data_IF_807808150647
#
_entry.id   IF_807808150647
#
_cell.length_a   1.000
_cell.length_b   1.000
_cell.length_c   1.000
_cell.angle_alpha   90.00
_cell.angle_beta   90.00
_cell.angle_gamma   90.00
#
_symmetry.space_group_name_H-M   'P 1'
#
loop_
_entity.id
_entity.type
_entity.pdbx_description
1 polymer ?
#
# COMPACT_ATOMS: atom_id res chain seq x y z
N UNK A 1 28.78 -5.59 27.49
CA UNK A 1 27.54 -5.60 27.22
C UNK A 1 27.03 -4.90 26.57
N UNK A 2 26.44 -3.93 25.53
CA UNK A 2 25.86 -2.57 24.84
C UNK A 2 24.41 -3.12 24.78
N UNK A 3 23.61 -2.10 24.87
CA UNK A 3 21.89 -2.24 24.52
C UNK A 3 21.55 -3.24 23.19
N UNK A 4 20.46 -3.32 23.23
CA UNK A 4 20.17 -4.10 22.47
C UNK A 4 19.41 -3.07 21.65
N UNK A 5 19.27 -3.26 20.18
CA UNK A 5 18.18 -2.51 19.03
C UNK A 5 16.85 -2.64 19.47
N UNK A 6 16.30 -3.21 20.13
CA UNK A 6 15.16 -3.27 20.23
C UNK A 6 14.63 -2.48 21.76
N UNK A 7 15.72 -2.60 22.50
CA UNK A 7 15.74 -1.42 24.11
C UNK A 7 15.82 -0.37 23.29
N UNK A 8 17.24 -0.31 22.99
CA UNK A 8 17.12 1.29 21.87
C UNK A 8 15.99 1.83 21.06
N UNK A 9 14.93 1.00 20.07
CA UNK A 9 13.87 1.20 19.56
C UNK A 9 12.88 1.63 20.87
N UNK A 10 12.76 0.61 21.79
CA UNK A 10 11.63 1.51 22.65
C UNK A 10 11.71 2.19 23.36
N UNK A 11 12.91 2.74 24.07
CA UNK A 11 13.39 4.11 24.33
C UNK A 11 12.72 5.59 23.52
N UNK A 12 13.09 5.37 22.47
CA UNK A 12 13.27 5.91 21.27
C UNK A 12 11.47 6.02 20.46
N UNK A 13 10.83 5.42 21.60
CA UNK A 13 9.57 4.83 20.27
C UNK A 13 9.16 5.24 18.70
N UNK A 14 9.99 4.27 18.70
CA UNK A 14 10.68 4.20 16.91
C UNK A 14 10.76 2.53 16.84
N UNK A 15 10.60 2.48 15.73
CA UNK A 15 10.60 1.16 14.55
C UNK A 15 11.84 0.02 15.07
N UNK A 16 11.56 -1.05 15.43
CA UNK A 16 13.12 -1.99 15.36
C UNK A 16 13.79 -2.13 14.47
N UNK A 17 12.72 -1.92 13.13
CA UNK A 17 13.89 -2.11 11.68
C UNK A 17 14.12 -1.21 11.30
N UNK A 18 13.76 -0.05 11.30
CA UNK A 18 14.35 1.71 11.26
C UNK A 18 15.58 1.53 11.87
N UNK A 19 15.38 1.29 13.34
CA UNK A 19 16.78 1.81 14.43
C UNK A 19 17.68 0.54 14.00
N UNK A 20 17.64 -0.51 13.87
CA UNK A 20 18.17 -1.47 13.02
C UNK A 20 19.16 -0.72 11.50
N UNK A 21 17.87 -0.42 10.48
CA UNK A 21 18.62 0.40 9.36
C UNK A 21 19.69 1.48 9.86
N UNK A 22 19.32 2.34 10.57
CA UNK A 22 20.28 3.10 10.99
C UNK A 22 21.60 2.75 11.81
N UNK A 23 21.55 1.96 12.19
CA UNK A 23 22.67 1.72 13.14
C UNK A 23 23.57 0.69 12.01
N UNK A 24 23.24 0.20 11.51
CA UNK A 24 23.88 -0.84 10.53
C UNK A 24 24.31 -0.43 9.15
N UNK A 25 23.87 1.15 8.83
CA UNK A 25 23.94 1.69 7.24
C UNK A 25 25.44 2.21 6.97
N UNK A 26 26.38 2.30 7.93
CA UNK A 26 27.75 2.37 7.63
C UNK A 26 28.36 0.81 6.99
N UNK A 27 27.87 -0.31 8.12
CA UNK A 27 28.40 -1.74 8.46
C UNK A 27 27.83 -2.17 6.95
N UNK A 28 26.74 -2.24 6.36
CA UNK A 28 25.86 -3.13 5.17
C UNK A 28 24.70 -1.96 4.46
N UNK A 29 25.77 -2.15 2.98
CA UNK A 29 24.41 -1.36 2.12
C UNK A 29 22.93 -2.17 2.36
N UNK A 30 22.58 -0.97 1.91
CA UNK A 30 20.58 -1.04 2.08
C UNK A 30 20.03 -2.49 1.12
N UNK A 31 21.02 -2.73 0.51
CA UNK A 31 20.64 -4.68 -0.08
C UNK A 31 20.54 -5.20 0.55
N UNK A 32 22.07 -5.11 1.25
CA UNK A 32 22.21 -7.08 2.03
C UNK A 32 21.56 -6.52 2.91
N UNK A 33 21.60 -5.32 3.94
CA UNK A 33 20.88 -5.20 5.08
C UNK A 33 19.66 -5.84 4.63
N UNK A 34 18.12 -5.95 3.49
CA UNK A 34 16.95 -5.93 3.24
C UNK A 34 17.32 -7.76 3.13
N UNK A 35 18.36 -8.08 2.44
CA UNK A 35 18.31 -9.76 2.40
C UNK A 35 18.68 -10.45 3.75
N UNK A 36 19.68 -9.85 4.62
CA UNK A 36 19.67 -10.46 5.67
C UNK A 36 18.58 -10.45 6.77
N UNK A 37 17.59 -9.21 6.73
CA UNK A 37 16.05 -9.19 7.17
C UNK A 37 15.19 -10.02 6.45
N UNK A 38 15.13 -10.69 5.91
CA UNK A 38 15.14 -12.07 4.47
C UNK A 38 15.57 -13.36 5.25
N UNK A 39 16.85 -12.85 5.47
CA UNK A 39 17.39 -14.39 5.72
C UNK A 39 18.32 -14.16 6.63
N UNK A 40 18.59 -13.75 8.36
CA UNK A 40 19.13 -13.82 8.72
C UNK A 40 20.14 -14.83 9.39
N UNK A 41 20.23 -15.81 8.85
CA UNK A 41 21.15 -17.11 8.86
C UNK A 41 22.45 -17.06 8.17
N UNK A 42 22.23 -16.22 6.93
CA UNK A 42 23.29 -15.54 6.33
C UNK A 42 24.30 -14.58 6.93
N UNK A 43 23.75 -14.33 8.09
CA UNK A 43 24.74 -13.44 9.11
C UNK A 43 25.62 -13.66 10.06
N UNK A 44 27.01 -14.00 9.27
CA UNK A 44 28.01 -15.06 10.11
C UNK A 44 28.50 -14.34 11.48
N UNK A 45 28.39 -12.92 12.04
CA UNK A 45 28.48 -12.82 13.41
C UNK A 45 27.05 -12.78 14.20
N UNK A 46 27.44 -13.80 15.27
CA UNK A 46 26.27 -14.22 16.19
C UNK A 46 25.00 -13.53 16.95
N UNK A 47 26.44 -12.64 17.72
CA UNK A 47 25.58 -10.96 18.16
C UNK A 47 24.43 -10.67 17.17
N UNK A 48 24.86 -10.08 15.89
CA UNK A 48 24.48 -9.31 14.39
C UNK A 48 22.83 -10.14 14.10
N UNK A 49 23.39 -11.64 14.17
CA UNK A 49 22.25 -12.21 13.96
C UNK A 49 21.16 -12.54 14.33
N UNK A 50 21.17 -12.71 15.98
CA UNK A 50 20.32 -12.36 17.30
C UNK A 50 19.19 -11.19 17.26
N UNK A 51 20.17 -10.15 16.99
CA UNK A 51 19.79 -8.75 17.26
C UNK A 51 18.69 -8.45 15.95
N UNK A 52 19.06 -9.14 14.77
CA UNK A 52 18.22 -8.79 13.29
C UNK A 52 16.74 -9.84 13.69
N UNK A 53 17.11 -11.12 14.33
CA UNK A 53 16.26 -12.26 14.53
C UNK A 53 15.20 -11.33 15.24
N UNK A 54 15.43 -10.72 16.42
CA UNK A 54 14.33 -9.92 17.37
C UNK A 54 14.02 -8.51 16.83
N UNK A 55 14.93 -8.05 16.48
CA UNK A 55 14.31 -6.69 15.61
C UNK A 55 13.18 -7.12 14.81
N UNK A 56 13.21 -8.43 13.83
CA UNK A 56 12.23 -8.88 12.89
C UNK A 56 11.21 -9.38 13.83
N UNK A 57 11.34 -10.11 14.91
CA UNK A 57 9.64 -10.52 15.37
C UNK A 57 9.02 -9.46 16.04
N UNK A 58 10.09 -8.48 16.89
CA UNK A 58 9.37 -7.34 17.39
C UNK A 58 8.28 -6.31 16.30
N UNK A 59 9.04 -6.18 15.48
CA UNK A 59 8.61 -5.14 14.45
C UNK A 59 7.38 -5.24 13.82
N UNK A 60 5.95 -4.64 14.18
CA UNK A 60 4.75 -4.70 13.57
C UNK A 60 4.66 -3.91 12.17
N UNK A 61 5.93 -3.26 11.36
CA UNK A 61 5.47 -2.16 10.52
C UNK A 61 6.19 -2.35 9.13
N UNK A 62 7.19 -2.86 9.61
CA UNK A 62 8.26 -3.08 8.58
C UNK A 62 9.25 -4.33 8.69
N UNK A 63 8.64 -5.46 9.83
CA UNK A 63 9.28 -6.74 9.46
C UNK A 63 9.01 -7.60 8.33
N UNK A 64 9.81 -8.18 7.20
CA UNK A 64 9.03 -8.88 6.33
C UNK A 64 7.83 -10.01 6.31
N UNK A 65 7.53 -10.41 7.90
CA UNK A 65 6.27 -10.94 8.30
C UNK A 65 5.14 -10.13 7.68
N UNK A 66 5.04 -8.64 8.38
CA UNK A 66 3.68 -7.81 7.79
C UNK A 66 4.36 -6.96 6.13
N UNK A 67 4.83 -6.90 5.73
CA UNK A 67 5.18 -6.30 4.44
C UNK A 67 4.61 -7.51 3.88
N UNK A 68 4.74 -8.48 4.10
CA UNK A 68 3.93 -10.02 2.96
C UNK A 68 2.48 -9.59 3.08
N UNK A 69 2.04 -9.41 4.68
CA UNK A 69 0.97 -9.24 4.99
C UNK A 69 0.02 -8.25 4.53
N UNK A 70 0.82 -7.25 4.11
CA UNK A 70 0.12 -5.70 3.77
C UNK A 70 0.11 -6.24 2.16
N UNK A 71 1.01 -6.38 1.66
CA UNK A 71 0.96 -7.40 0.42
C UNK A 71 -0.41 -8.46 -0.15
N UNK A 72 -0.14 -9.21 0.83
CA UNK A 72 -1.56 -10.11 0.44
C UNK A 72 -2.58 -9.40 0.99
N UNK A 73 -2.75 -8.61 1.57
CA UNK A 73 -4.15 -7.46 1.88
C UNK A 73 -4.31 -6.74 0.86
N UNK A 74 -3.44 -5.97 0.32
CA UNK A 74 -3.38 -5.24 -1.10
C UNK A 74 -4.42 -6.45 -1.86
N UNK A 75 -3.31 -7.70 -2.37
CA UNK A 75 -4.27 -8.25 -3.55
C UNK A 75 -5.78 -9.04 -3.14
N UNK A 76 -6.24 -8.76 -1.88
CA UNK A 76 -7.60 -9.46 -1.24
C UNK A 76 -8.31 -8.10 -1.38
N UNK A 77 -7.80 -7.26 -0.95
CA UNK A 77 -8.69 -5.58 -1.20
C UNK A 77 -9.21 -5.57 -3.17
N UNK A 78 -7.84 -5.69 -4.06
CA UNK A 78 -8.38 -5.45 -5.57
C UNK A 78 -9.29 -6.72 -6.02
N UNK A 79 -9.06 -8.21 -5.20
CA UNK A 79 -9.83 -9.33 -5.58
C UNK A 79 -11.57 -9.10 -5.12
N UNK A 80 -11.34 -8.44 -4.10
CA UNK A 80 -13.17 -7.60 -3.80
C UNK A 80 -13.48 -7.10 -4.73
N UNK A 81 -12.93 -6.07 -5.34
CA UNK A 81 -13.15 -4.72 -6.06
C UNK A 81 -13.46 -5.45 -6.94
N UNK A 82 -12.77 -6.11 -7.92
CA UNK A 82 -12.80 -7.14 -9.34
C UNK A 82 -13.95 -8.07 -9.29
N UNK A 83 -14.26 -8.90 -8.18
CA UNK A 83 -15.66 -9.97 -7.67
C UNK A 83 -16.90 -8.81 -8.03
N UNK A 84 -16.59 -7.71 -7.34
CA UNK A 84 -17.99 -6.45 -7.60
C UNK A 84 -18.22 -5.81 -8.97
N UNK A 85 -17.33 -5.63 -9.59
CA UNK A 85 -17.19 -5.12 -10.90
C UNK A 85 -17.91 -6.41 -11.68
N UNK A 86 -17.30 -7.79 -11.89
CA UNK A 86 -17.89 -8.98 -12.43
C UNK A 86 -19.03 -9.29 -12.25
N UNK A 87 -20.00 -9.08 -10.94
CA UNK A 87 -20.91 -9.67 -11.06
C UNK A 87 -22.18 -8.16 -11.08
N UNK A 88 -21.55 -7.37 -11.81
CA UNK A 88 -22.50 -6.00 -12.46
C UNK A 88 -22.48 -6.40 -14.11
N UNK A 89 -21.56 -7.02 -14.28
CA UNK A 89 -21.01 -7.01 -16.03
C UNK A 89 -19.89 -5.86 -16.11
N UNK A 90 -19.54 -5.45 -15.49
CA UNK A 90 -18.74 -4.14 -15.67
C UNK A 90 -17.36 -4.19 -16.10
N UNK A 91 -17.10 -3.88 -17.56
CA UNK A 91 -15.69 -4.49 -18.58
C UNK A 91 -14.61 -3.70 -17.89
N UNK A 92 -13.73 -4.24 -17.20
CA UNK A 92 -12.46 -3.08 -16.84
C UNK A 92 -10.65 -4.25 -17.12
N UNK A 93 -10.15 -3.32 -17.58
CA UNK A 93 -8.70 -3.64 -17.72
C UNK A 93 -8.28 -3.70 -16.03
N UNK A 94 -7.03 -4.42 -15.89
CA UNK A 94 -6.56 -4.61 -14.65
C UNK A 94 -4.99 -3.97 -14.87
N UNK A 95 -4.50 -3.36 -13.99
CA UNK A 95 -3.34 -2.73 -13.78
C UNK A 95 -1.90 -3.67 -14.50
N UNK A 96 -2.20 -5.20 -14.40
CA UNK A 96 -1.47 -6.40 -14.88
C UNK A 96 -1.56 -6.11 -16.21
N UNK A 97 -3.18 -6.15 -16.91
CA UNK A 97 -3.30 -6.43 -18.17
C UNK A 97 -2.76 -5.35 -18.91
N UNK A 98 -2.81 -4.29 -18.44
CA UNK A 98 -2.74 -2.68 -19.00
C UNK A 98 -1.03 -2.53 -19.49
N UNK A 99 -0.31 -3.49 -18.57
CA UNK A 99 0.96 -2.75 -18.66
C UNK A 99 1.64 -3.93 -19.78
N UNK A 100 0.94 -4.95 -20.13
CA UNK A 100 1.31 -5.64 -21.86
C UNK A 100 0.77 -4.58 -22.24
N UNK A 101 -0.12 -3.68 -22.45
CA UNK A 101 -0.27 -2.67 -23.53
C UNK A 101 0.43 -1.26 -23.45
N UNK A 102 2.26 -1.39 -23.14
CA UNK A 102 2.90 -0.43 -22.39
C UNK A 102 2.18 1.00 -22.14
N UNK A 103 1.20 0.67 -21.38
CA UNK A 103 0.73 1.89 -20.26
C UNK A 103 1.75 2.11 -19.04
N UNK A 104 2.64 3.27 -18.92
CA UNK A 104 3.19 3.69 -18.31
C UNK A 104 3.05 3.38 -16.75
N UNK A 105 1.52 4.28 -16.69
CA UNK A 105 0.31 4.46 -15.50
C UNK A 105 -0.83 4.40 -16.08
N UNK A 106 -1.21 3.28 -14.63
CA UNK A 106 -2.77 2.69 -15.03
C UNK A 106 -3.11 2.66 -13.28
N UNK A 107 -4.81 3.01 -13.12
CA UNK A 107 -5.25 2.53 -12.08
C UNK A 107 -5.31 0.87 -11.68
N UNK A 108 -5.73 0.21 -10.48
CA UNK A 108 -5.80 -0.77 -10.52
C UNK A 108 -6.68 -1.66 -11.46
N UNK A 109 -7.52 -0.31 -11.48
CA UNK A 109 -8.64 -0.98 -12.70
C UNK A 109 -9.56 0.28 -13.73
N UNK A 110 -9.01 0.10 -14.73
CA UNK A 110 -9.37 0.58 -16.05
C UNK A 110 -10.26 0.29 -16.75
N UNK A 111 -12.08 1.36 -16.39
CA UNK A 111 -12.77 0.67 -16.90
C UNK A 111 -13.18 0.84 -18.40
N UNK A 112 -13.88 0.00 -18.80
CA UNK A 112 -14.08 0.16 -19.93
C UNK A 112 -15.64 0.51 -20.56
N UNK A 113 -16.18 0.40 -19.02
CA UNK A 113 -18.00 0.63 -19.16
C UNK A 113 -17.94 1.35 -17.84
N UNK A 114 -17.81 2.64 -17.95
CA UNK A 114 -18.22 3.33 -16.70
C UNK A 114 -19.38 3.36 -15.71
N UNK A 115 -19.10 3.79 -14.70
CA UNK A 115 -20.58 3.38 -13.73
C UNK A 115 -20.96 4.87 -13.31
N UNK A 116 -22.38 4.91 -12.75
CA UNK A 116 -22.61 6.12 -11.98
C UNK A 116 -22.45 5.52 -10.34
N UNK A 117 -22.17 6.78 -9.32
CA UNK A 117 -22.08 6.99 -8.23
C UNK A 117 -22.99 8.07 -7.72
N UNK A 118 -23.97 7.78 -7.42
CA UNK A 118 -24.55 9.25 -7.00
C UNK A 118 -24.70 10.53 -8.08
N UNK A 119 -24.57 10.46 -9.74
CA UNK A 119 -24.31 11.33 -10.69
C UNK A 119 -23.02 10.81 -10.94
N UNK A 120 -21.95 10.90 -10.29
CA UNK A 120 -20.81 10.63 -10.65
C UNK A 120 -19.92 9.66 -11.05
N UNK A 121 -19.81 10.08 -12.92
CA UNK A 121 -19.82 8.94 -13.65
C UNK A 121 -18.08 8.19 -13.33
N UNK A 122 -18.03 6.89 -12.90
CA UNK A 122 -16.50 6.58 -12.44
C UNK A 122 -16.02 5.64 -13.55
N UNK A 123 -14.55 6.10 -14.21
CA UNK A 123 -13.59 5.66 -15.44
C UNK A 123 -12.91 4.44 -15.05
N UNK A 124 -12.43 4.97 -13.66
CA UNK A 124 -11.04 3.94 -13.26
C UNK A 124 -11.33 3.93 -11.52
N UNK A 125 -11.20 2.71 -10.89
CA UNK A 125 -10.73 2.34 -9.54
C UNK A 125 -9.51 2.08 -9.46
N UNK A 126 -9.32 2.77 -8.10
CA UNK A 126 -7.52 2.40 -7.47
C UNK A 126 -8.39 2.27 -5.47
N UNK A 127 -7.32 1.04 -5.58
CA UNK A 127 -7.49 0.27 -4.42
C UNK A 127 -6.58 0.72 -3.53
N UNK A 128 -6.55 1.21 -1.79
CA UNK A 128 -5.99 1.76 -0.99
C UNK A 128 -6.26 0.63 0.34
N UNK A 129 -5.49 -0.86 0.89
CA UNK A 129 -5.54 -1.04 1.95
C UNK A 129 -5.37 -0.51 3.46
N UNK A 130 -4.71 0.83 3.38
CA UNK A 130 -4.30 1.36 4.20
C UNK A 130 -5.98 2.34 4.50
N UNK A 131 -5.27 3.22 5.44
CA UNK A 131 -6.51 4.27 5.91
C UNK A 131 -6.06 5.50 4.84
N UNK A 132 -6.92 6.61 4.46
CA UNK A 132 -6.69 7.33 3.57
C UNK A 132 -6.78 8.64 4.92
N UNK A 133 -4.85 9.33 5.15
CA UNK A 133 -5.21 10.63 5.18
C UNK A 133 -4.46 11.55 4.47
N UNK A 134 -4.63 12.77 4.75
CA UNK A 134 -4.29 13.65 3.46
C UNK A 134 -3.03 13.90 3.40
N UNK A 135 -2.31 13.36 4.17
CA UNK A 135 -0.48 13.68 3.70
C UNK A 135 -0.48 12.66 2.47
N UNK A 136 -0.71 11.38 2.74
CA UNK A 136 -0.54 10.28 1.89
C UNK A 136 -1.18 10.65 0.28
N UNK A 137 -2.32 11.56 0.65
CA UNK A 137 -3.53 11.89 -0.77
C UNK A 137 -3.05 12.37 -1.10
N UNK A 138 -2.03 13.52 -0.43
CA UNK A 138 -1.69 14.54 -1.53
C UNK A 138 -0.34 14.32 -2.51
N UNK A 139 0.12 13.27 -1.42
CA UNK A 139 1.48 12.59 -2.63
C UNK A 139 1.18 11.88 -3.45
N UNK A 140 0.24 10.68 -3.18
CA UNK A 140 -0.31 10.21 -4.23
C UNK A 140 -0.96 11.01 -5.60
N UNK A 141 -1.40 11.89 -5.07
CA UNK A 141 -2.65 12.78 -6.15
C UNK A 141 -1.28 13.42 -7.18
N UNK A 142 0.02 13.69 -6.30
CA UNK A 142 1.18 14.71 -7.04
C UNK A 142 2.06 13.43 -8.00
N UNK A 143 1.90 12.05 -7.45
CA UNK A 143 2.49 11.26 -8.13
C UNK A 143 1.38 10.20 -9.08
N UNK A 144 0.40 9.51 -8.68
CA UNK A 144 -0.12 8.60 -9.51
C UNK A 144 -1.82 9.22 -10.22
N UNK A 145 -2.49 9.75 -8.88
CA UNK A 145 -3.49 9.93 -9.48
C UNK A 145 -3.40 11.02 -10.54
N UNK A 146 -3.09 11.95 -10.33
CA UNK A 146 -2.91 13.20 -11.58
C UNK A 146 -3.10 12.55 -12.81
N UNK A 147 -2.01 11.87 -12.97
CA UNK A 147 -1.67 11.10 -14.51
C UNK A 147 -3.38 10.41 -14.77
N UNK A 148 -4.11 9.61 -13.90
CA UNK A 148 -5.10 9.08 -14.20
C UNK A 148 -6.13 9.85 -14.81
N UNK A 149 -6.52 10.91 -14.01
CA UNK A 149 -7.31 12.09 -13.90
C UNK A 149 -7.10 12.56 -15.74
N UNK A 150 -6.15 12.76 -15.89
CA UNK A 150 -5.52 13.95 -17.14
C UNK A 150 -6.05 12.31 -18.60
N UNK A 151 -5.30 11.14 -18.65
CA UNK A 151 -5.48 10.04 -19.20
C UNK A 151 -6.58 9.37 -19.11
N UNK A 152 -7.61 9.43 -18.38
CA UNK A 152 -8.45 8.46 -18.04
C UNK A 152 -9.96 9.64 -17.57
N UNK A 153 -9.83 10.43 -17.40
CA UNK A 153 -10.91 11.07 -16.45
C UNK A 153 -11.19 10.46 -15.29
N UNK A 154 -12.76 10.94 -14.85
CA UNK A 154 -13.10 10.94 -13.24
C UNK A 154 -13.11 9.38 -12.66
N UNK A 155 -12.69 9.29 -11.41
CA UNK A 155 -12.12 7.80 -10.89
C UNK A 155 -12.50 8.12 -9.35
N UNK A 156 -12.74 6.05 -9.11
CA UNK A 156 -13.03 6.15 -7.39
C UNK A 156 -11.49 5.73 -6.74
N UNK A 157 -11.30 6.10 -5.56
CA UNK A 157 -10.06 5.72 -4.73
C UNK A 157 -11.23 4.80 -3.25
N UNK A 158 -10.83 3.78 -3.02
CA UNK A 158 -11.35 2.92 -2.28
C UNK A 158 -10.04 2.76 -1.15
N UNK A 159 -10.50 3.23 0.12
CA UNK A 159 -9.60 3.12 1.11
C UNK A 159 -10.29 2.08 2.49
N UNK A 160 -9.66 0.81 2.48
CA UNK A 160 -10.22 -0.39 3.18
C UNK A 160 -10.22 -0.33 4.56
N UNK A 161 -9.22 0.36 5.05
CA UNK A 161 -9.63 0.36 6.38
C UNK A 161 -10.63 1.87 7.43
N UNK A 162 -10.42 2.98 6.53
CA UNK A 162 -10.86 4.15 6.42
C UNK A 162 -10.38 5.49 5.63
N UNK A 163 -11.11 6.36 5.87
CA UNK A 163 -10.18 8.14 5.53
C UNK A 163 -10.58 9.15 5.95
N UNK A 164 -10.03 9.93 6.06
CA UNK A 164 -10.75 11.42 6.60
C UNK A 164 -12.20 11.90 5.48
N UNK A 165 -12.72 12.79 6.09
CA UNK A 165 -13.73 12.82 5.07
C UNK A 165 -13.65 13.62 4.30
N UNK A 166 -12.18 15.08 4.48
CA UNK A 166 -12.06 15.98 4.02
C UNK A 166 -10.79 15.44 2.41
N UNK A 167 -11.13 14.64 2.50
CA UNK A 167 -10.73 13.84 1.09
C UNK A 167 -11.72 14.21 -0.12
N UNK A 168 -12.78 13.23 0.27
CA UNK A 168 -13.57 14.17 -0.93
C UNK A 168 -14.08 15.68 -0.54
N UNK A 169 -14.13 16.12 -1.80
CA UNK A 169 -13.75 17.61 -2.32
C UNK A 169 -12.22 18.13 -2.31
N UNK A 170 -11.20 17.56 -2.65
CA UNK A 170 -10.05 17.82 -3.13
C UNK A 170 -9.64 18.04 -4.30
N UNK A 171 -10.59 17.21 -4.75
CA UNK A 171 -10.84 17.17 -6.88
C UNK A 171 -12.42 16.75 -7.01
N UNK A 172 -12.58 17.40 -7.55
CA UNK A 172 -14.19 17.46 -8.36
C UNK A 172 -14.02 15.89 -9.43
N UNK A 173 -12.64 15.64 -9.96
CA UNK A 173 -12.95 14.46 -10.57
C UNK A 173 -12.40 12.84 -9.29
N UNK A 174 -12.15 13.11 -8.79
CA UNK A 174 -11.92 11.64 -7.53
C UNK A 174 -12.92 11.67 -6.44
N UNK A 175 -13.37 10.68 -6.10
CA UNK A 175 -14.03 10.17 -5.43
C UNK A 175 -13.66 9.44 -4.24
N UNK A 176 -13.64 9.54 -2.70
CA UNK A 176 -12.95 8.70 -1.82
C UNK A 176 -14.51 8.12 -1.26
N UNK A 177 -14.14 6.48 -1.06
CA UNK A 177 -15.26 5.56 -0.70
C UNK A 177 -14.44 4.69 0.34
N UNK A 178 -15.20 4.00 1.61
CA UNK A 178 -14.54 3.17 1.87
C UNK A 178 -15.10 1.89 1.68
N UNK A 179 -14.88 0.96 2.14
CA UNK A 179 -15.43 -0.71 1.81
C UNK A 179 -16.44 -1.04 1.96
N UNK A 180 -17.39 -0.17 2.63
CA UNK A 180 -19.01 -0.06 2.74
C UNK A 180 -19.79 0.33 1.45
N UNK A 181 -19.04 0.85 1.02
CA UNK A 181 -19.43 1.11 -0.89
C UNK A 181 -19.49 0.07 -1.69
N UNK A 182 -19.13 -1.31 -0.90
CA UNK A 182 -19.27 -2.47 -1.88
C UNK A 182 -20.24 -3.68 -0.90
N UNK A 183 -20.42 -2.92 0.13
CA UNK A 183 -21.08 -3.70 0.86
C UNK A 183 -22.57 -4.25 1.03
N UNK A 184 -23.78 -2.74 -0.07
CA UNK A 184 -24.92 -2.54 0.21
C UNK A 184 -25.41 -3.59 -0.76
N UNK A 185 -25.64 -4.73 -0.77
CA UNK A 185 -26.32 -6.11 -1.05
C UNK A 185 -26.77 -7.00 -0.32
N UNK A 186 -27.31 -6.84 0.86
CA UNK A 186 -28.59 -7.49 1.23
C UNK A 186 -29.72 -6.86 1.20
#
# INVERSE_FOLDING_TARGET
NGESITDISKEYNFSPVLTASFIFQDMFSRRKFKEYMKNPELIEEERIREEIKEVIERDIVYSPKYIDLQRKNGIRCEEEIKNWLLKRDIRFITEKDARYENFRKTPDFLLMTPFSVGGFEAKWVESKAGFGDLIQFKEDFRGQLRPYVRLFGSGIIVYWVGHLERLNGFSNRIIVVSKKFFGDEE
#
